data_IF_022799627314
#
_entry.id   IF_022799627314
#
_cell.length_a   1.000
_cell.length_b   1.000
_cell.length_c   1.000
_cell.angle_alpha   90.00
_cell.angle_beta   90.00
_cell.angle_gamma   90.00
#
_symmetry.space_group_name_H-M   'P 1'
#
loop_
_entity.id
_entity.type
_entity.pdbx_description
1 polymer ?
#
# COMPACT_ATOMS: atom_id res chain seq x y z
N UNK A 1 -51.46 -27.17 16.43
CA UNK A 1 -51.25 -28.59 15.04
C UNK A 1 -50.46 -28.11 14.04
N UNK A 2 -49.06 -28.65 14.36
CA UNK A 2 -48.19 -30.09 14.44
C UNK A 2 -46.86 -29.22 14.76
N UNK A 3 -46.14 -29.27 15.85
CA UNK A 3 -44.62 -29.22 16.20
C UNK A 3 -43.90 -30.58 15.80
N UNK A 4 -42.90 -30.96 14.81
CA UNK A 4 -42.39 -31.81 15.22
C UNK A 4 -40.55 -31.16 15.47
N UNK A 5 -40.44 -31.87 16.56
CA UNK A 5 -38.65 -31.40 16.96
C UNK A 5 -37.97 -32.72 16.03
N UNK A 6 -36.32 -32.52 16.57
CA UNK A 6 -35.18 -33.40 16.12
C UNK A 6 -34.18 -32.68 16.30
N UNK A 7 -34.11 -33.06 18.10
CA UNK A 7 -32.52 -32.55 18.39
C UNK A 7 -31.66 -33.79 18.10
N UNK A 8 -30.46 -33.54 18.39
CA UNK A 8 -29.39 -35.25 17.98
C UNK A 8 -28.00 -33.71 17.57
N UNK A 9 -27.24 -33.69 18.18
CA UNK A 9 -26.61 -34.22 19.85
C UNK A 9 -24.82 -34.21 19.35
N UNK A 10 -24.18 -33.68 20.33
CA UNK A 10 -22.36 -34.33 20.47
C UNK A 10 -21.89 -34.16 19.27
N UNK A 11 -20.26 -33.70 19.04
CA UNK A 11 -19.58 -33.63 19.65
C UNK A 11 -18.41 -32.20 19.45
N UNK A 12 -18.59 -31.68 20.66
CA UNK A 12 -17.31 -30.47 20.97
C UNK A 12 -15.91 -31.01 21.62
N UNK A 13 -15.06 -31.25 20.68
CA UNK A 13 -13.65 -31.76 21.50
C UNK A 13 -13.06 -30.69 21.80
N UNK A 14 -12.85 -30.41 23.23
CA UNK A 14 -11.77 -29.69 23.67
C UNK A 14 -10.50 -29.80 23.75
N UNK A 15 -9.65 -29.33 23.29
CA UNK A 15 -7.87 -30.20 23.98
C UNK A 15 -7.23 -29.30 24.69
N UNK A 16 -7.17 -29.32 25.40
CA UNK A 16 -6.15 -28.85 27.02
C UNK A 16 -4.66 -29.06 26.41
N UNK A 17 -4.32 -27.69 26.99
CA UNK A 17 -3.25 -27.37 27.08
C UNK A 17 -2.65 -28.49 27.78
N UNK A 18 -1.03 -28.20 27.66
CA UNK A 18 0.40 -28.32 28.17
C UNK A 18 0.99 -27.23 28.04
N UNK A 19 0.97 -26.28 29.13
CA UNK A 19 1.70 -26.72 30.47
C UNK A 19 3.07 -26.05 31.06
N UNK A 20 3.79 -25.06 30.68
CA UNK A 20 4.97 -24.80 31.18
C UNK A 20 4.88 -23.62 31.88
N UNK A 21 4.53 -23.40 32.87
CA UNK A 21 4.77 -22.12 34.06
C UNK A 21 6.02 -22.41 34.69
N UNK A 22 7.11 -20.88 34.42
CA UNK A 22 8.22 -20.20 35.19
C UNK A 22 7.59 -19.42 35.99
N UNK A 23 7.46 -20.27 37.27
CA UNK A 23 7.47 -19.84 39.08
C UNK A 23 8.99 -18.93 38.97
N UNK A 24 8.88 -17.77 38.90
CA UNK A 24 9.74 -16.45 39.88
C UNK A 24 9.17 -16.15 41.15
N UNK A 25 9.76 -17.01 41.97
CA UNK A 25 9.14 -16.15 43.57
C UNK A 25 9.57 -14.76 43.65
N UNK A 26 8.70 -14.00 44.10
CA UNK A 26 8.89 -12.73 44.54
C UNK A 26 8.24 -12.40 45.81
N UNK A 27 8.86 -12.26 46.69
CA UNK A 27 8.96 -12.53 48.36
C UNK A 27 7.62 -11.41 48.75
N UNK A 28 6.48 -11.56 49.13
CA UNK A 28 6.17 -10.56 49.78
C UNK A 28 6.68 -10.35 51.61
N UNK A 29 7.14 -9.24 51.52
CA UNK A 29 7.62 -8.34 52.81
C UNK A 29 6.85 -7.25 53.26
N UNK A 30 6.19 -7.35 54.16
CA UNK A 30 5.68 -6.26 55.40
C UNK A 30 5.33 -4.80 54.66
N UNK A 31 4.52 -4.19 55.12
CA UNK A 31 3.99 -2.83 55.21
C UNK A 31 4.96 -2.55 56.38
N UNK A 32 5.60 -0.94 56.19
CA UNK A 32 6.32 -0.22 57.42
C UNK A 32 6.09 1.35 56.72
N UNK A 33 4.59 2.07 57.59
CA UNK A 33 4.17 3.48 57.51
C UNK A 33 5.47 4.01 57.98
N UNK A 34 6.42 4.81 56.60
CA UNK A 34 7.28 5.75 57.98
C UNK A 34 6.84 7.20 57.40
N UNK A 35 6.81 8.53 58.28
CA UNK A 35 6.06 9.27 57.86
C UNK A 35 7.12 10.19 56.94
N UNK A 36 6.49 11.53 56.45
CA UNK A 36 6.98 11.78 55.39
C UNK A 36 8.59 12.96 55.41
N UNK A 37 8.98 12.15 54.64
CA UNK A 37 10.50 12.35 54.38
C UNK A 37 10.76 13.34 53.72
N UNK A 38 11.02 14.59 53.82
CA UNK A 38 11.77 15.81 53.18
C UNK A 38 11.79 15.49 51.59
N UNK A 39 11.74 16.28 51.12
CA UNK A 39 11.84 16.16 49.37
C UNK A 39 12.89 16.03 49.19
N UNK A 40 13.35 14.63 48.46
CA UNK A 40 14.75 14.04 48.03
C UNK A 40 15.36 15.43 47.19
N UNK A 41 16.62 16.26 47.94
CA UNK A 41 17.70 17.27 47.42
C UNK A 41 17.76 16.56 46.36
N UNK A 42 18.40 16.69 44.90
CA UNK A 42 18.83 16.00 43.88
C UNK A 42 20.59 16.15 44.00
N UNK A 43 20.78 14.99 43.77
CA UNK A 43 22.80 14.92 43.76
C UNK A 43 22.95 16.26 42.89
N UNK A 44 24.17 16.40 43.52
CA UNK A 44 25.01 17.40 42.75
C UNK A 44 25.40 17.10 41.21
N UNK A 45 24.80 17.77 40.27
CA UNK A 45 24.96 17.57 38.22
C UNK A 45 26.71 17.85 38.31
N UNK A 46 27.34 16.95 38.64
CA UNK A 46 28.77 17.06 37.37
C UNK A 46 28.83 17.06 36.36
N UNK A 47 28.12 17.82 35.81
CA UNK A 47 28.65 19.04 34.66
C UNK A 47 28.01 19.76 34.53
N UNK A 48 28.27 20.60 35.22
CA UNK A 48 27.49 21.93 36.10
C UNK A 48 28.17 22.73 34.53
N UNK A 49 27.38 23.30 33.96
CA UNK A 49 27.78 24.32 32.79
C UNK A 49 28.07 25.58 33.51
N UNK A 50 29.52 25.89 33.42
CA UNK A 50 29.90 27.13 34.34
C UNK A 50 30.19 28.03 33.64
N UNK A 51 30.41 27.97 31.98
CA UNK A 51 30.81 29.28 31.62
C UNK A 51 30.07 29.46 30.56
N UNK A 52 29.77 30.97 29.98
CA UNK A 52 29.03 31.07 28.52
C UNK A 52 29.65 30.46 27.11
N UNK A 53 30.79 30.11 27.35
CA UNK A 53 31.09 28.82 26.32
C UNK A 53 30.29 27.50 26.07
N UNK A 54 30.40 27.22 27.41
CA UNK A 54 29.61 25.84 27.94
C UNK A 54 28.07 26.07 27.45
N UNK A 55 27.68 27.22 27.29
CA UNK A 55 26.00 27.41 27.18
C UNK A 55 25.55 27.67 25.82
N UNK A 56 27.14 28.29 24.99
CA UNK A 56 27.11 28.02 23.51
C UNK A 56 27.08 26.97 22.95
N UNK A 57 28.24 26.23 23.62
CA UNK A 57 28.42 24.89 23.28
C UNK A 57 26.65 23.74 23.44
N UNK A 58 26.45 24.08 24.19
CA UNK A 58 24.61 23.30 24.45
C UNK A 58 23.84 23.87 23.75
N UNK A 59 23.80 25.09 23.55
CA UNK A 59 22.77 25.61 22.51
C UNK A 59 23.14 25.10 21.27
N UNK A 60 24.26 24.69 20.52
CA UNK A 60 24.65 24.68 19.69
C UNK A 60 24.21 23.16 19.24
N UNK A 61 24.54 22.11 20.17
CA UNK A 61 23.95 21.02 20.47
C UNK A 61 23.13 20.15 19.88
N UNK A 62 21.90 21.55 20.90
CA UNK A 62 20.87 21.12 21.22
C UNK A 62 19.94 21.38 19.75
N UNK A 63 20.40 22.56 19.04
CA UNK A 63 19.91 23.17 17.79
C UNK A 63 20.52 21.94 16.38
N UNK A 64 21.95 21.48 16.84
CA UNK A 64 22.34 20.13 16.19
C UNK A 64 21.38 18.63 16.16
N UNK A 65 20.68 18.54 17.27
CA UNK A 65 20.40 17.29 17.53
C UNK A 65 18.43 17.67 16.86
N UNK A 66 17.78 18.59 17.31
CA UNK A 66 16.85 18.95 16.53
C UNK A 66 16.69 19.27 14.99
N UNK A 67 17.46 19.94 14.77
CA UNK A 67 17.71 19.95 13.13
C UNK A 67 18.31 18.31 12.74
N UNK A 68 18.75 17.53 12.73
CA UNK A 68 18.73 16.24 12.99
C UNK A 68 17.81 15.41 13.06
N UNK A 69 16.70 15.63 13.82
CA UNK A 69 15.01 15.06 13.97
C UNK A 69 14.46 15.38 13.33
N UNK A 70 14.47 16.96 12.82
CA UNK A 70 13.60 16.97 11.87
C UNK A 70 14.24 16.44 10.50
N UNK A 71 15.29 16.53 10.05
CA UNK A 71 15.54 15.51 8.73
C UNK A 71 15.21 13.99 9.25
N UNK A 72 15.47 13.53 9.91
CA UNK A 72 15.40 12.15 10.42
C UNK A 72 13.21 12.09 10.47
N UNK A 73 12.70 13.17 10.91
CA UNK A 73 11.32 12.99 10.53
C UNK A 73 10.79 12.94 9.26
N UNK A 74 11.28 13.64 8.36
CA UNK A 74 11.52 13.89 7.15
C UNK A 74 11.59 13.02 5.91
N UNK A 75 12.42 11.85 6.22
CA UNK A 75 12.80 10.62 5.91
C UNK A 75 11.87 9.63 6.41
N UNK A 76 11.34 9.60 7.61
CA UNK A 76 10.42 8.68 7.93
C UNK A 76 8.93 9.19 7.26
N UNK A 77 8.74 10.37 7.05
CA UNK A 77 7.48 10.87 6.36
C UNK A 77 7.09 10.25 5.21
N UNK A 78 9.13 10.36 4.22
CA UNK A 78 8.54 10.18 2.95
C UNK A 78 8.46 8.32 3.16
N UNK A 79 9.28 7.51 3.59
CA UNK A 79 9.07 5.93 3.85
C UNK A 79 7.76 5.48 3.94
N UNK A 80 6.87 6.30 5.20
CA UNK A 80 5.63 6.04 5.57
C UNK A 80 4.55 6.59 4.10
N UNK A 81 4.83 7.48 3.19
CA UNK A 81 4.06 7.78 1.85
C UNK A 81 4.45 6.39 0.92
N UNK A 82 5.40 6.33 1.24
CA UNK A 82 6.34 5.29 0.26
C UNK A 82 5.37 3.99 0.27
N UNK A 83 5.45 3.68 1.47
CA UNK A 83 4.52 2.83 2.37
C UNK A 83 3.08 2.48 2.04
N UNK A 84 2.28 3.90 2.05
CA UNK A 84 0.71 3.47 1.49
C UNK A 84 1.06 3.42 0.21
N UNK A 85 1.84 3.75 -0.78
CA UNK A 85 1.62 3.73 -1.93
C UNK A 85 2.04 2.06 -2.48
N UNK A 86 2.83 1.80 -1.75
CA UNK A 86 3.24 0.19 -1.94
C UNK A 86 1.83 -0.62 -1.47
N UNK A 87 1.58 -0.48 -0.61
CA UNK A 87 0.14 -1.02 0.13
C UNK A 87 -1.14 -0.81 -0.72
N UNK A 88 -1.53 0.86 -1.52
CA UNK A 88 -2.25 0.39 -2.71
C UNK A 88 -2.02 -0.81 -3.58
N UNK A 89 -0.70 -0.37 -4.12
CA UNK A 89 -0.35 -1.78 -5.43
C UNK A 89 -0.37 -2.96 -4.97
N UNK A 90 -0.28 -3.41 -3.50
CA UNK A 90 -0.40 -4.70 -3.14
C UNK A 90 -1.73 -4.60 -2.91
N UNK A 91 -2.61 -3.97 -2.70
CA UNK A 91 -4.15 -4.47 -2.54
C UNK A 91 -4.66 -4.73 -4.17
N UNK A 92 -4.19 -3.95 -5.06
CA UNK A 92 -4.69 -3.91 -6.55
C UNK A 92 -4.04 -5.31 -7.29
N UNK A 93 -2.88 -5.64 -6.90
CA UNK A 93 -1.98 -6.82 -7.07
C UNK A 93 -2.71 -8.13 -6.93
N UNK A 94 -3.15 -8.42 -5.57
CA UNK A 94 -3.78 -8.94 -4.96
C UNK A 94 -5.02 -9.47 -5.97
N UNK A 95 -6.12 -8.59 -5.86
CA UNK A 95 -7.01 -8.56 -6.34
C UNK A 95 -6.94 -9.08 -8.30
N UNK A 96 -5.92 -8.85 -8.87
CA UNK A 96 -5.12 -9.31 -10.32
C UNK A 96 -4.88 -11.12 -9.58
N UNK A 97 -4.26 -11.10 -8.64
CA UNK A 97 -4.33 -12.77 -8.29
C UNK A 97 -5.43 -13.73 -8.34
N UNK A 98 -6.60 -12.91 -7.58
CA UNK A 98 -7.97 -13.41 -7.43
C UNK A 98 -8.36 -13.98 -8.65
N UNK A 99 -8.16 -12.88 -9.38
CA UNK A 99 -8.64 -12.70 -11.66
C UNK A 99 -8.16 -13.59 -12.39
N UNK A 100 -6.96 -13.84 -11.70
CA UNK A 100 -6.01 -14.66 -12.31
C UNK A 100 -6.07 -15.83 -12.43
N UNK A 101 -6.12 -16.46 -10.78
CA UNK A 101 -6.83 -18.09 -10.49
C UNK A 101 -8.18 -18.16 -11.18
N UNK A 102 -9.39 -17.68 -11.05
CA UNK A 102 -10.38 -17.56 -11.68
C UNK A 102 -10.33 -18.09 -13.42
N UNK A 103 -9.60 -17.69 -13.84
CA UNK A 103 -9.32 -17.17 -15.22
C UNK A 103 -8.27 -18.94 -15.89
N UNK A 104 -7.62 -19.44 -14.40
CA UNK A 104 -7.29 -20.71 -14.29
C UNK A 104 -7.61 -21.61 -14.82
N UNK A 105 -8.88 -21.66 -13.31
CA UNK A 105 -9.85 -23.01 -13.23
C UNK A 105 -10.72 -22.63 -14.90
N UNK A 106 -11.21 -21.32 -15.39
CA UNK A 106 -11.70 -21.53 -16.41
C UNK A 106 -11.49 -22.25 -17.53
N UNK A 107 -10.24 -21.90 -18.06
CA UNK A 107 -8.98 -22.58 -18.75
C UNK A 107 -8.79 -23.99 -18.57
N UNK A 108 -8.83 -24.40 -17.48
CA UNK A 108 -8.77 -25.90 -17.07
C UNK A 108 -10.15 -26.88 -17.42
N UNK A 109 -11.37 -25.73 -17.16
CA UNK A 109 -12.89 -26.15 -17.55
C UNK A 109 -12.82 -26.73 -18.90
N UNK A 110 -12.22 -25.39 -19.54
CA UNK A 110 -12.53 -25.58 -21.45
C UNK A 110 -11.77 -26.63 -21.49
N UNK A 111 -10.15 -26.60 -21.12
CA UNK A 111 -9.07 -27.95 -21.70
C UNK A 111 -9.76 -29.29 -21.06
N UNK A 112 -10.58 -29.55 -19.83
CA UNK A 112 -11.63 -30.59 -19.53
C UNK A 112 -12.29 -31.57 -20.80
N UNK A 113 -12.97 -30.06 -20.90
CA UNK A 113 -13.85 -30.40 -21.88
C UNK A 113 -13.65 -30.90 -23.35
N UNK A 114 -12.50 -30.03 -23.69
CA UNK A 114 -11.29 -30.54 -24.89
C UNK A 114 -11.11 -32.05 -24.72
N UNK A 115 -10.69 -32.37 -23.97
CA UNK A 115 -9.79 -33.85 -23.41
C UNK A 115 -11.08 -34.67 -23.59
N UNK A 116 -12.44 -34.03 -22.61
CA UNK A 116 -13.85 -35.52 -22.81
C UNK A 116 -13.98 -35.71 -24.39
N UNK A 117 -13.84 -34.49 -25.04
CA UNK A 117 -14.51 -34.56 -26.88
C UNK A 117 -13.17 -35.70 -27.37
N UNK A 118 -12.13 -35.42 -26.68
CA UNK A 118 -11.36 -36.29 -27.85
C UNK A 118 -11.01 -37.84 -27.53
N UNK A 119 -11.20 -38.04 -25.78
CA UNK A 119 -11.65 -38.89 -25.64
C UNK A 119 -12.55 -39.88 -26.04
N UNK A 120 -14.17 -39.35 -26.01
CA UNK A 120 -15.02 -39.56 -26.60
C UNK A 120 -15.01 -40.04 -28.03
N UNK A 121 -14.40 -39.38 -28.88
CA UNK A 121 -14.30 -39.85 -30.26
C UNK A 121 -13.63 -40.86 -30.66
N UNK A 122 -12.62 -41.48 -29.98
CA UNK A 122 -11.61 -42.06 -29.83
C UNK A 122 -10.37 -41.67 -31.09
N UNK A 123 -9.90 -41.14 -30.90
CA UNK A 123 -8.67 -40.81 -31.79
C UNK A 123 -8.34 -41.15 -32.76
N UNK A 124 -9.42 -41.36 -34.02
CA UNK A 124 -8.57 -41.66 -35.24
C UNK A 124 -8.31 -40.17 -35.91
N UNK A 125 -7.03 -40.87 -36.60
CA UNK A 125 -6.13 -39.74 -36.84
C UNK A 125 -7.26 -38.86 -38.30
N UNK A 126 -7.94 -37.67 -38.25
CA UNK A 126 -8.23 -36.94 -39.35
C UNK A 126 -7.68 -37.86 -40.93
N UNK A 127 -6.41 -37.53 -41.08
CA UNK A 127 -5.93 -38.53 -41.89
C UNK A 127 -6.06 -39.62 -42.70
N UNK A 128 -6.25 -40.38 -41.72
CA UNK A 128 -6.64 -42.13 -41.49
C UNK A 128 -8.43 -42.09 -41.81
N UNK A 129 -8.96 -41.39 -41.22
CA UNK A 129 -10.26 -41.18 -41.64
C UNK A 129 -10.52 -40.65 -42.87
N UNK A 130 -10.09 -39.60 -43.44
CA UNK A 130 -9.89 -39.15 -45.10
C UNK A 130 -9.50 -40.77 -45.89
N UNK A 131 -8.58 -41.51 -45.65
CA UNK A 131 -7.77 -42.62 -46.59
C UNK A 131 -9.42 -43.68 -46.33
N UNK A 132 -9.59 -43.68 -45.25
CA UNK A 132 -11.08 -44.82 -44.63
C UNK A 132 -12.48 -44.90 -45.25
N UNK A 133 -12.39 -43.01 -46.11
CA UNK A 133 -13.64 -42.19 -46.01
C UNK A 133 -14.13 -43.01 -47.62
N UNK A 134 -15.54 -43.18 -47.47
CA UNK A 134 -16.31 -43.66 -48.64
C UNK A 134 -16.32 -42.68 -49.66
N UNK A 135 -16.30 -41.47 -49.18
CA UNK A 135 -16.78 -39.63 -50.37
C UNK A 135 -15.13 -39.20 -50.11
N UNK A 136 -14.62 -38.92 -50.77
CA UNK A 136 -13.40 -37.60 -50.31
C UNK A 136 -14.12 -36.58 -50.69
N UNK A 137 -14.72 -36.46 -51.38
CA UNK A 137 -15.09 -34.83 -52.19
C UNK A 137 -16.12 -34.32 -50.92
N UNK A 138 -16.72 -35.19 -49.98
CA UNK A 138 -17.27 -34.75 -48.71
C UNK A 138 -16.19 -34.34 -47.57
N UNK A 139 -15.37 -34.99 -47.57
CA UNK A 139 -14.53 -34.41 -46.78
C UNK A 139 -13.31 -33.25 -47.47
N UNK A 140 -12.97 -32.92 -48.25
CA UNK A 140 -12.55 -31.48 -48.76
C UNK A 140 -13.52 -30.54 -48.92
N UNK A 141 -14.81 -30.82 -49.00
CA UNK A 141 -16.08 -29.82 -48.41
C UNK A 141 -16.05 -29.62 -46.93
N UNK A 142 -15.85 -30.55 -46.20
CA UNK A 142 -15.80 -30.09 -44.63
C UNK A 142 -13.85 -29.81 -44.11
N UNK A 143 -13.46 -29.98 -45.01
CA UNK A 143 -12.05 -29.44 -44.47
C UNK A 143 -11.46 -28.46 -43.87
N UNK A 144 -12.60 -26.78 -44.14
CA UNK A 144 -12.15 -25.44 -43.59
C UNK A 144 -12.93 -25.66 -42.19
N UNK A 145 -13.54 -26.38 -42.25
CA UNK A 145 -14.80 -26.34 -40.50
C UNK A 145 -13.71 -27.30 -39.68
N UNK A 146 -13.05 -28.41 -40.16
CA UNK A 146 -11.80 -29.45 -39.35
C UNK A 146 -10.74 -28.00 -39.08
N UNK A 147 -10.12 -27.72 -40.11
CA UNK A 147 -9.28 -26.46 -39.55
C UNK A 147 -9.48 -25.69 -38.36
N UNK A 148 -10.94 -25.22 -38.79
CA UNK A 148 -11.22 -24.17 -37.13
C UNK A 148 -11.05 -24.81 -36.05
N UNK A 149 -11.69 -25.69 -36.39
CA UNK A 149 -12.16 -26.68 -34.99
C UNK A 149 -10.29 -27.11 -34.26
N UNK A 150 -9.75 -27.42 -35.40
CA UNK A 150 -8.46 -27.49 -35.08
C UNK A 150 -7.35 -26.48 -34.12
N UNK A 151 -7.51 -24.84 -34.82
CA UNK A 151 -6.97 -23.76 -34.99
C UNK A 151 -7.92 -23.48 -33.55
N UNK A 152 -9.11 -23.64 -33.11
CA UNK A 152 -10.25 -23.49 -31.61
C UNK A 152 -9.35 -24.03 -30.28
N UNK A 153 -8.47 -25.53 -30.65
CA UNK A 153 -8.59 -26.23 -29.66
C UNK A 153 -6.73 -25.78 -29.27
N UNK A 154 -5.57 -25.75 -30.39
CA UNK A 154 -4.67 -24.80 -29.96
C UNK A 154 -4.79 -23.16 -29.42
N UNK A 155 -5.69 -22.56 -30.05
CA UNK A 155 -6.68 -21.23 -29.24
C UNK A 155 -6.71 -21.48 -27.85
N UNK A 156 -7.57 -22.85 -27.10
CA UNK A 156 -7.74 -23.00 -25.78
C UNK A 156 -6.57 -23.23 -25.07
N UNK A 157 -5.53 -24.14 -26.11
CA UNK A 157 -4.05 -24.77 -24.80
C UNK A 157 -3.48 -23.44 -24.57
N UNK A 158 -3.20 -22.94 -25.72
CA UNK A 158 -2.43 -21.01 -25.74
C UNK A 158 -3.69 -19.91 -24.89
N UNK A 159 -4.31 -20.08 -24.83
CA UNK A 159 -5.16 -19.65 -23.53
C UNK A 159 -5.09 -20.00 -22.35
N UNK A 160 -4.77 -20.90 -21.81
CA UNK A 160 -4.71 -21.86 -20.42
C UNK A 160 -3.64 -21.70 -20.07
N UNK A 161 -2.41 -22.02 -21.02
CA UNK A 161 -0.52 -21.44 -20.89
C UNK A 161 -0.61 -20.16 -20.81
N UNK A 162 -1.61 -19.03 -21.26
CA UNK A 162 -1.32 -17.88 -21.30
C UNK A 162 -2.09 -17.50 -19.65
N UNK A 163 -3.24 -18.08 -19.01
CA UNK A 163 -3.49 -17.55 -17.74
C UNK A 163 -2.83 -18.30 -16.48
N UNK A 164 -2.04 -19.12 -17.12
CA UNK A 164 -1.02 -19.57 -15.91
C UNK A 164 -0.08 -19.07 -15.18
N UNK A 165 0.68 -18.41 -17.05
CA UNK A 165 1.74 -17.46 -16.97
C UNK A 165 1.25 -16.21 -16.09
N UNK A 166 0.12 -15.90 -16.50
CA UNK A 166 -0.38 -14.45 -15.47
C UNK A 166 -0.69 -14.32 -14.19
N UNK A 167 -0.83 -15.69 -14.21
CA UNK A 167 -1.04 -16.06 -12.29
C UNK A 167 0.32 -16.46 -11.46
N UNK A 168 1.12 -16.69 -12.16
CA UNK A 168 2.34 -16.53 -11.71
C UNK A 168 2.86 -15.14 -11.98
N UNK A 169 2.92 -14.45 -12.82
CA UNK A 169 3.58 -13.41 -12.70
C UNK A 169 2.97 -12.51 -11.71
N UNK A 170 1.61 -12.71 -11.75
CA UNK A 170 0.55 -11.95 -10.54
C UNK A 170 1.40 -12.46 -8.70
N UNK A 171 1.37 -13.69 -8.93
CA UNK A 171 1.87 -13.83 -7.87
C UNK A 171 3.12 -13.38 -7.33
N UNK A 172 4.36 -13.48 -8.08
CA UNK A 172 5.40 -12.91 -7.82
C UNK A 172 5.79 -11.36 -7.85
N UNK A 173 4.69 -11.15 -8.51
CA UNK A 173 4.05 -9.53 -7.88
C UNK A 173 3.60 -8.86 -6.93
N UNK A 174 3.15 -9.87 -6.28
CA UNK A 174 1.94 -9.76 -4.80
C UNK A 174 3.43 -10.11 -3.65
N UNK A 175 4.35 -10.91 -3.73
CA UNK A 175 5.18 -11.42 -3.26
C UNK A 175 6.56 -10.28 -3.01
N UNK A 176 6.21 -9.63 -4.50
CA UNK A 176 7.76 -8.44 -4.17
C UNK A 176 7.12 -7.31 -3.76
N UNK A 177 5.59 -6.83 -3.73
CA UNK A 177 5.09 -6.06 -2.93
C UNK A 177 5.31 -5.81 -1.34
N UNK A 178 5.03 -7.27 -0.95
CA UNK A 178 5.02 -7.76 0.27
C UNK A 178 6.10 -7.30 1.45
N UNK A 179 7.16 -8.16 0.33
CA UNK A 179 8.35 -7.96 0.74
C UNK A 179 8.79 -6.32 1.02
N UNK A 180 8.38 -5.33 0.08
CA UNK A 180 8.64 -4.52 -0.43
C UNK A 180 7.85 -3.44 1.15
N UNK A 181 7.04 -3.42 1.35
CA UNK A 181 6.02 -3.58 2.27
C UNK A 181 6.80 -3.40 3.69
N UNK A 182 7.58 -4.42 4.08
CA UNK A 182 8.03 -5.22 5.45
C UNK A 182 9.49 -4.38 5.20
N UNK A 183 10.11 -4.42 4.27
CA UNK A 183 11.41 -3.49 4.27
C UNK A 183 11.17 -1.86 4.45
N UNK A 184 10.15 -1.27 4.36
CA UNK A 184 9.70 -0.29 4.54
C UNK A 184 9.18 0.04 5.98
N UNK A 185 8.66 -0.78 6.39
CA UNK A 185 7.86 -0.93 7.82
C UNK A 185 8.73 -0.89 8.93
N UNK A 186 10.08 -1.74 8.20
CA UNK A 186 11.62 -1.74 9.11
C UNK A 186 12.04 -1.12 9.47
N UNK A 187 12.14 0.19 8.02
CA UNK A 187 12.92 1.51 7.81
C UNK A 187 12.33 2.36 8.22
N UNK A 188 11.10 2.65 8.65
CA UNK A 188 10.00 3.72 9.00
C UNK A 188 10.24 3.34 10.84
N UNK A 189 10.52 1.90 11.17
CA UNK A 189 10.70 1.89 12.63
C UNK A 189 11.97 2.27 13.21
N UNK A 190 12.89 1.96 12.71
CA UNK A 190 14.48 2.28 13.09
C UNK A 190 14.38 3.70 13.08
N UNK A 191 14.19 4.80 11.89
CA UNK A 191 13.72 5.81 11.98
C UNK A 191 13.01 6.26 12.93
N UNK A 192 12.16 6.23 13.63
CA UNK A 192 11.01 6.52 14.37
C UNK A 192 11.83 6.68 15.91
N UNK A 193 12.64 5.31 15.74
CA UNK A 193 13.57 5.21 17.49
C UNK A 193 14.71 6.27 17.53
N UNK A 194 15.70 6.48 15.89
CA UNK A 194 16.67 7.43 15.84
C UNK A 194 15.94 8.66 16.15
N UNK A 195 15.11 8.97 15.54
CA UNK A 195 14.37 10.48 15.79
C UNK A 195 13.75 10.55 17.25
N UNK A 196 13.25 9.80 18.38
CA UNK A 196 12.96 9.77 19.50
C UNK A 196 14.31 10.30 20.57
N UNK A 197 15.37 9.18 20.30
CA UNK A 197 16.80 9.26 20.72
C UNK A 197 17.64 10.73 20.51
N UNK A 198 17.20 11.34 19.65
CA UNK A 198 18.01 12.73 19.13
C UNK A 198 17.26 13.54 20.11
N UNK A 199 15.94 13.56 20.20
CA UNK A 199 14.88 14.44 20.68
C UNK A 199 15.24 14.45 22.29
N UNK A 200 15.21 12.97 22.98
CA UNK A 200 15.64 12.78 24.39
C UNK A 200 16.75 13.27 24.55
N UNK A 201 17.43 12.99 23.72
CA UNK A 201 18.79 13.79 24.02
C UNK A 201 18.95 15.41 24.03
N UNK A 202 18.34 15.84 22.94
CA UNK A 202 17.89 17.31 23.27
C UNK A 202 17.37 17.84 24.49
N UNK A 203 16.63 17.13 24.67
CA UNK A 203 15.32 17.08 25.85
C UNK A 203 16.56 16.90 26.97
N UNK A 204 17.26 15.96 27.13
CA UNK A 204 18.48 16.09 28.49
C UNK A 204 18.90 16.82 28.70
N UNK A 205 19.60 18.01 27.34
CA UNK A 205 20.74 18.95 27.57
C UNK A 205 19.63 20.04 28.44
N UNK A 206 18.76 20.36 27.98
CA UNK A 206 17.51 21.85 28.28
C UNK A 206 17.25 20.84 29.75
N UNK A 207 16.88 20.13 30.02
CA UNK A 207 16.68 19.92 31.44
C UNK A 207 17.61 19.78 32.76
N UNK A 208 19.25 19.64 31.88
CA UNK A 208 20.03 20.27 33.05
C UNK A 208 20.50 21.82 33.27
N UNK A 209 19.97 22.57 32.61
CA UNK A 209 20.05 24.13 32.56
C UNK A 209 19.14 24.99 33.49
N UNK A 210 19.95 25.97 34.21
CA UNK A 210 19.03 26.68 34.79
C UNK A 210 18.05 27.92 34.23
N UNK A 211 17.04 28.64 35.29
CA UNK A 211 15.85 29.02 34.20
C UNK A 211 16.83 30.59 33.81
N UNK A 212 17.77 30.65 34.31
CA UNK A 212 19.17 32.12 34.19
C UNK A 212 19.46 31.50 32.58
N UNK A 213 19.90 30.56 32.47
CA UNK A 213 20.84 29.71 31.49
C UNK A 213 19.98 30.17 30.48
N UNK A 214 18.36 29.28 30.37
CA UNK A 214 17.61 29.19 29.47
C UNK A 214 16.72 30.62 29.04
N UNK A 215 16.72 31.54 30.04
CA UNK A 215 16.58 32.91 29.67
C UNK A 215 17.70 33.28 28.95
N UNK A 216 18.90 33.33 28.79
CA UNK A 216 19.97 34.05 27.81
C UNK A 216 20.16 33.02 26.59
N UNK A 217 19.58 31.67 26.74
CA UNK A 217 19.55 31.03 25.96
C UNK A 217 18.68 31.55 24.74
N UNK A 218 17.45 31.83 25.25
CA UNK A 218 16.46 32.53 24.39
C UNK A 218 16.52 33.96 24.12
N UNK A 219 17.36 34.70 24.85
CA UNK A 219 18.02 36.28 24.31
C UNK A 219 19.09 35.93 23.18
N UNK A 220 19.63 34.84 23.32
CA UNK A 220 20.94 34.54 21.77
C UNK A 220 20.05 34.44 20.79
N UNK A 221 18.90 33.27 21.08
CA UNK A 221 18.01 32.63 19.98
C UNK A 221 17.64 34.18 19.28
N UNK A 222 17.14 35.42 20.35
CA UNK A 222 16.24 36.48 19.80
C UNK A 222 17.23 37.22 18.91
N UNK A 223 18.36 38.03 19.34
CA UNK A 223 19.35 38.23 18.57
C UNK A 223 19.81 37.66 17.27
N UNK A 224 19.80 36.57 17.31
CA UNK A 224 20.63 35.91 15.67
C UNK A 224 19.13 35.98 15.04
N UNK A 225 17.84 35.87 15.27
CA UNK A 225 16.61 35.68 14.99
C UNK A 225 16.63 37.43 13.96
N UNK A 226 16.88 38.04 14.93
CA UNK A 226 16.81 39.59 14.36
C UNK A 226 18.09 40.22 13.42
N UNK A 227 19.25 39.53 13.62
CA UNK A 227 20.17 39.76 12.80
C UNK A 227 19.83 38.90 11.12
N UNK A 228 19.40 38.08 11.10
CA UNK A 228 19.38 37.35 10.27
C UNK A 228 17.36 38.05 9.34
N UNK A 229 17.07 38.36 10.51
CA UNK A 229 15.54 39.59 10.07
C UNK A 229 16.65 40.46 8.82
N UNK A 230 17.23 41.13 9.71
CA UNK A 230 17.93 42.28 9.20
C UNK A 230 18.40 42.09 7.55
N UNK A 231 19.14 41.25 7.53
CA UNK A 231 20.31 40.09 6.49
C UNK A 231 18.71 40.14 5.51
N UNK A 232 17.49 39.77 6.01
CA UNK A 232 16.39 39.22 4.79
C UNK A 232 15.82 40.87 4.60
N UNK A 233 15.83 41.68 4.85
CA UNK A 233 15.33 42.98 4.87
C UNK A 233 16.06 43.57 4.14
N UNK A 234 17.19 43.20 3.85
CA UNK A 234 18.36 44.22 2.43
C UNK A 234 17.82 43.50 1.21
N UNK A 235 17.16 41.78 1.70
CA UNK A 235 17.41 40.86 0.09
C UNK A 235 15.96 41.20 -0.24
N UNK A 236 15.08 41.29 0.38
CA UNK A 236 13.72 41.71 0.29
C UNK A 236 13.05 42.99 -0.01
N UNK A 237 12.89 43.08 -1.01
CA UNK A 237 12.70 45.24 -1.18
C UNK A 237 11.26 45.56 -0.76
N UNK A 238 10.50 45.83 -1.10
CA UNK A 238 8.99 46.87 -0.46
C UNK A 238 8.03 45.43 -0.01
N UNK A 239 7.92 44.69 0.68
CA UNK A 239 6.82 43.63 1.01
C UNK A 239 5.87 43.92 0.15
N UNK A 240 5.61 42.56 -0.81
CA UNK A 240 3.87 42.91 -1.32
C UNK A 240 3.57 42.56 0.26
N UNK A 241 2.29 42.57 0.07
CA UNK A 241 0.93 42.51 0.64
C UNK A 241 0.30 41.70 0.11
N UNK A 242 -0.02 41.88 -1.55
CA UNK A 242 -0.64 41.18 -2.42
C UNK A 242 -0.64 39.65 -2.38
N UNK A 243 -1.64 38.69 -2.74
CA UNK A 243 -1.88 37.46 -2.54
C UNK A 243 -2.73 37.03 -3.36
N UNK A 244 -2.64 35.46 -4.05
CA UNK A 244 -4.25 35.03 -4.97
C UNK A 244 -5.04 34.56 -3.51
N UNK A 245 -6.30 34.33 -4.24
CA UNK A 245 -7.63 33.54 -3.04
C UNK A 245 -7.04 32.48 -2.35
N UNK A 246 -6.69 31.51 -3.02
CA UNK A 246 -5.64 30.37 -2.99
C UNK A 246 -4.82 29.96 -1.69
N UNK A 247 -3.98 31.00 -2.16
CA UNK A 247 -3.10 31.15 -0.95
C UNK A 247 -3.82 31.90 -0.07
N UNK A 248 -4.36 33.03 0.17
CA UNK A 248 -4.96 33.37 1.49
C UNK A 248 -5.89 32.43 1.97
N UNK A 249 -6.27 31.53 1.39
CA UNK A 249 -7.34 30.67 1.85
C UNK A 249 -6.08 29.41 2.59
N UNK A 250 -5.00 29.28 2.27
CA UNK A 250 -3.93 28.56 2.81
C UNK A 250 -3.03 29.37 4.28
N UNK A 251 -3.19 30.19 4.18
CA UNK A 251 -2.76 31.80 5.23
C UNK A 251 -3.55 31.12 6.23
N UNK A 252 -4.84 31.68 5.52
CA UNK A 252 -5.90 31.59 7.11
C UNK A 252 -6.16 30.19 7.33
N UNK A 253 -5.76 29.07 7.12
CA UNK A 253 -5.86 27.78 7.71
C UNK A 253 -4.72 27.72 8.71
N UNK A 254 -3.16 27.94 8.15
CA UNK A 254 -2.09 28.09 8.90
C UNK A 254 -1.89 29.03 10.13
N UNK A 255 -2.74 29.79 10.27
CA UNK A 255 -2.98 31.09 11.41
C UNK A 255 -4.00 30.26 12.20
N UNK A 256 -4.76 30.05 11.83
CA UNK A 256 -6.15 28.97 12.57
C UNK A 256 -5.65 28.08 13.49
N UNK A 257 -4.24 27.23 13.12
CA UNK A 257 -3.25 26.34 14.09
C UNK A 257 -2.27 26.52 14.57
N UNK A 258 -1.96 28.08 14.86
CA UNK A 258 -1.02 28.65 16.07
C UNK A 258 -1.79 28.33 17.21
N UNK A 259 -0.49 28.20 18.15
CA UNK A 259 -1.00 27.16 19.19
C UNK A 259 -1.04 25.82 19.11
N UNK A 260 -1.41 24.99 18.11
CA UNK A 260 -1.44 23.89 18.51
C UNK A 260 -0.27 22.83 18.35
N UNK A 261 0.07 22.42 19.05
CA UNK A 261 1.32 21.60 19.23
C UNK A 261 2.23 20.83 18.28
N UNK A 262 3.59 21.26 18.19
CA UNK A 262 4.59 20.17 17.16
C UNK A 262 4.25 18.76 17.07
N UNK A 263 4.01 18.20 16.21
CA UNK A 263 3.87 16.78 16.52
C UNK A 263 4.71 16.17 15.34
N UNK A 264 5.75 15.39 15.39
CA UNK A 264 6.87 15.14 13.95
C UNK A 264 5.77 13.98 13.55
N UNK A 265 5.53 13.85 12.11
CA UNK A 265 4.75 13.31 11.22
C UNK A 265 3.46 14.03 11.17
N UNK A 266 3.08 14.89 12.06
CA UNK A 266 1.34 15.22 12.26
C UNK A 266 0.67 16.21 10.98
N UNK A 267 0.08 15.58 10.82
CA UNK A 267 -1.15 16.34 9.80
C UNK A 267 -2.15 16.66 9.83
N UNK A 268 -2.61 17.07 11.99
CA UNK A 268 -3.84 17.48 11.87
C UNK A 268 -4.81 16.11 12.64
N UNK A 269 -5.68 16.62 13.12
CA UNK A 269 -5.67 17.71 13.59
C UNK A 269 -5.30 18.31 15.02
N UNK A 270 -4.97 17.43 15.94
CA UNK A 270 -4.14 17.63 17.03
C UNK A 270 -3.35 18.54 17.10
N UNK A 271 -2.15 17.79 16.16
CA UNK A 271 -1.14 18.69 15.85
C UNK A 271 -0.14 18.91 14.23
N UNK A 272 0.83 19.50 14.10
CA UNK A 272 1.31 19.33 12.94
C UNK A 272 3.05 19.64 13.45
N UNK A 273 3.54 18.49 11.67
CA UNK A 273 4.97 19.52 11.83
C UNK A 273 5.60 20.21 10.59
N UNK A 274 6.25 20.83 10.13
CA UNK A 274 6.31 21.97 9.43
C UNK A 274 5.60 21.67 7.99
N UNK A 275 6.02 20.55 7.51
CA UNK A 275 5.22 20.11 6.00
C UNK A 275 4.32 19.79 6.06
N UNK A 276 3.94 19.25 6.82
CA UNK A 276 2.45 18.57 7.14
C UNK A 276 1.74 19.96 7.83
N UNK A 277 2.32 21.29 8.36
CA UNK A 277 1.36 22.31 8.31
C UNK A 277 1.17 22.87 6.83
N UNK A 278 1.82 23.41 6.35
CA UNK A 278 2.00 23.69 4.76
C UNK A 278 1.22 22.76 4.03
N UNK A 279 1.42 21.29 3.90
CA UNK A 279 0.87 20.84 2.63
C UNK A 279 -0.65 20.51 3.26
N UNK A 280 -1.16 20.62 4.34
CA UNK A 280 -2.48 20.48 4.84
C UNK A 280 -3.24 21.77 4.24
N UNK A 281 -1.95 23.32 5.01
CA UNK A 281 -2.61 24.76 4.48
C UNK A 281 -3.20 24.76 3.16
N UNK A 282 -2.22 24.26 2.29
CA UNK A 282 -2.55 24.29 0.89
C UNK A 282 -3.44 23.14 -0.02
N UNK A 283 -3.20 21.83 0.26
CA UNK A 283 -4.55 20.89 0.20
C UNK A 283 -6.00 21.68 0.42
N UNK A 284 -5.95 22.65 1.81
CA UNK A 284 -7.30 23.24 2.36
C UNK A 284 -7.83 24.01 1.20
N UNK A 285 -6.37 24.45 0.38
CA UNK A 285 -7.19 25.77 -0.61
C UNK A 285 -7.45 25.67 -1.92
N UNK A 286 -7.62 23.95 -1.79
CA UNK A 286 -7.33 23.36 -3.50
C UNK A 286 -6.09 23.36 -4.20
N UNK A 287 -5.13 23.19 -3.89
CA UNK A 287 -3.40 23.21 -4.33
C UNK A 287 -2.89 21.77 -3.43
N UNK A 288 -3.19 20.96 -3.79
CA UNK A 288 -2.20 19.45 -2.78
C UNK A 288 -0.94 19.61 -2.72
N UNK A 289 -0.18 19.85 -2.23
CA UNK A 289 1.56 20.08 -2.09
C UNK A 289 2.21 18.09 -1.85
N UNK A 290 3.07 18.06 -1.77
CA UNK A 290 3.98 16.96 -1.61
C UNK A 290 4.08 16.80 -0.15
N UNK A 291 4.27 15.91 0.77
CA UNK A 291 4.17 15.90 2.02
C UNK A 291 5.56 16.10 2.83
N UNK A 292 6.34 15.79 2.62
CA UNK A 292 7.95 16.19 2.98
C UNK A 292 8.39 17.53 2.76
N UNK A 293 9.03 18.26 3.41
CA UNK A 293 9.63 19.32 2.84
C UNK A 293 10.95 19.59 1.83
N UNK A 294 11.58 18.06 1.32
CA UNK A 294 12.33 18.20 0.51
C UNK A 294 11.15 17.86 -0.56
N UNK A 295 10.72 17.05 -0.77
CA UNK A 295 9.45 17.05 -1.64
C UNK A 295 8.80 18.11 -2.28
N UNK A 296 8.69 19.39 -1.50
CA UNK A 296 7.91 20.47 -1.93
C UNK A 296 8.55 21.02 -2.08
N UNK A 297 10.55 20.93 -1.78
CA UNK A 297 11.60 22.16 -2.49
C UNK A 297 11.91 21.65 -3.82
N UNK A 298 11.98 20.12 -3.91
CA UNK A 298 11.88 19.52 -5.68
C UNK A 298 10.75 19.77 -6.73
N UNK A 299 9.43 19.64 -6.14
CA UNK A 299 8.48 19.49 -6.80
C UNK A 299 7.63 21.08 -7.01
N UNK A 300 8.15 21.61 -6.60
CA UNK A 300 6.95 23.28 -6.32
C UNK A 300 8.13 24.13 -7.23
N UNK A 301 7.77 25.47 -8.06
CA UNK A 301 7.94 26.71 -8.47
C UNK A 301 9.42 27.24 -8.01
N UNK A 302 10.24 27.67 -8.27
CA UNK A 302 11.47 28.54 -7.32
C UNK A 302 11.21 30.01 -7.41
N UNK A 303 11.19 30.57 -6.92
CA UNK A 303 10.86 32.30 -6.93
C UNK A 303 12.15 32.83 -5.74
N UNK A 304 12.63 33.97 -6.98
CA UNK A 304 13.33 34.65 -6.27
C UNK A 304 12.91 35.43 -4.52
N UNK A 305 13.66 35.71 -3.47
CA UNK A 305 13.73 36.50 -2.58
C UNK A 305 13.39 37.56 -2.48
N UNK A 306 13.40 38.33 -3.59
CA UNK A 306 13.02 40.07 -3.73
C UNK A 306 11.40 39.71 -4.28
N UNK A 307 11.01 38.54 -4.87
CA UNK A 307 9.34 37.97 -5.65
C UNK A 307 8.83 37.34 -4.76
N UNK A 308 8.89 37.43 -3.34
CA UNK A 308 8.51 36.47 -2.45
C UNK A 308 6.80 37.48 -2.36
N UNK A 309 5.96 36.51 -1.98
CA UNK A 309 4.69 36.97 -1.74
C UNK A 309 3.62 36.15 -0.70
N UNK A 310 3.15 36.91 0.30
CA UNK A 310 2.23 36.11 1.18
C UNK A 310 1.66 34.96 0.55
N UNK A 311 2.22 33.46 1.38
CA UNK A 311 1.34 32.40 0.58
C UNK A 311 2.54 31.47 0.29
N UNK A 312 3.87 32.09 -0.25
CA UNK A 312 4.69 31.29 -0.59
C UNK A 312 5.42 30.27 -0.07
N UNK A 313 6.49 29.62 0.45
CA UNK A 313 6.93 28.73 1.02
C UNK A 313 8.21 28.75 1.08
N UNK A 314 9.16 29.31 2.38
CA UNK A 314 10.39 29.22 2.68
C UNK A 314 11.07 27.91 3.30
N UNK A 315 11.93 27.43 2.63
CA UNK A 315 12.11 26.38 2.99
C UNK A 315 13.78 26.46 2.99
N UNK A 316 14.47 25.93 4.63
CA UNK A 316 15.17 26.31 5.81
C UNK A 316 16.16 25.08 5.24
N UNK A 317 18.13 25.58 5.56
CA UNK A 317 18.90 24.85 5.74
C UNK A 317 18.69 24.08 4.30
N UNK A 318 20.42 23.38 3.84
CA UNK A 318 20.59 23.18 2.54
C UNK A 318 20.47 21.68 2.41
N UNK A 319 19.85 20.93 3.21
CA UNK A 319 19.21 20.28 3.74
C UNK A 319 17.71 19.66 3.40
N UNK A 320 17.03 21.19 2.82
CA UNK A 320 15.26 21.45 3.20
C UNK A 320 14.81 20.75 4.26
N UNK A 321 15.31 20.46 5.35
CA UNK A 321 15.01 19.71 6.58
C UNK A 321 13.34 20.78 6.75
N UNK A 322 13.58 22.30 7.42
CA UNK A 322 12.27 22.76 7.93
C UNK A 322 11.67 23.87 6.89
N UNK A 323 10.43 23.95 6.88
CA UNK A 323 9.88 25.02 5.85
C UNK A 323 8.75 25.67 6.55
N UNK A 324 8.42 26.62 6.26
CA UNK A 324 7.22 27.50 6.82
C UNK A 324 6.35 28.31 5.59
N UNK A 325 5.74 29.01 6.05
CA UNK A 325 4.40 29.56 5.14
C UNK A 325 4.92 31.25 5.75
N UNK A 326 5.14 31.71 4.29
CA UNK A 326 5.19 33.13 4.51
C UNK A 326 4.23 33.94 4.32
N UNK A 327 3.83 35.15 5.33
CA UNK A 327 3.14 36.02 5.46
C UNK A 327 3.17 37.21 5.41
N UNK A 328 4.02 37.84 5.00
CA UNK A 328 4.20 39.08 4.72
C UNK A 328 5.42 39.75 5.73
N UNK A 329 5.51 40.81 5.54
CA UNK A 329 6.01 41.79 6.35
C UNK A 329 7.34 40.97 6.63
N UNK A 330 8.13 39.85 6.06
CA UNK A 330 9.34 39.41 6.91
C UNK A 330 9.10 38.28 8.06
N UNK A 331 7.62 38.01 7.78
CA UNK A 331 7.15 36.87 8.88
C UNK A 331 6.76 35.31 7.99
N UNK A 332 7.18 34.63 9.06
CA UNK A 332 6.30 33.45 8.56
C UNK A 332 5.35 32.68 10.09
N UNK A 333 4.79 31.78 9.26
CA UNK A 333 4.14 30.69 10.06
C UNK A 333 4.64 29.23 9.81
N UNK A 334 4.84 28.78 10.99
CA UNK A 334 5.73 27.16 11.09
C UNK A 334 5.34 26.53 11.94
N UNK A 335 5.42 25.42 12.30
CA UNK A 335 5.81 24.59 13.52
C UNK A 335 7.17 24.26 13.37
N UNK A 336 7.79 24.55 14.42
CA UNK A 336 9.36 24.97 14.57
C UNK A 336 10.08 23.67 15.40
N UNK A 337 9.91 23.22 16.18
CA UNK A 337 10.17 21.81 17.04
C UNK A 337 8.86 21.11 17.64
N UNK A 338 9.75 19.93 18.22
CA UNK A 338 9.34 19.22 19.31
C UNK A 338 9.36 20.14 20.94
N UNK A 339 8.22 20.05 21.59
CA UNK A 339 7.88 20.74 22.50
C UNK A 339 7.49 22.05 22.47
N UNK A 340 7.74 22.43 21.40
CA UNK A 340 7.07 23.96 20.76
C UNK A 340 5.48 23.93 20.26
N UNK A 341 4.81 24.87 20.01
CA UNK A 341 3.56 25.05 18.94
C UNK A 341 3.61 25.68 17.74
N UNK A 342 2.50 25.61 17.21
CA UNK A 342 2.59 26.44 15.66
C UNK A 342 2.79 27.51 16.12
N UNK A 343 3.39 28.79 15.86
CA UNK A 343 3.59 30.20 16.10
C UNK A 343 4.08 31.23 14.87
N UNK A 344 4.07 32.40 14.38
CA UNK A 344 4.53 33.50 13.64
C UNK A 344 6.07 33.46 14.50
N UNK A 345 6.73 33.86 13.19
CA UNK A 345 8.31 34.25 13.59
C UNK A 345 9.03 35.01 12.33
N UNK A 346 9.81 35.52 12.74
CA UNK A 346 11.13 36.19 11.48
C UNK A 346 10.91 35.67 10.66
N UNK A 347 11.23 35.62 9.37
CA UNK A 347 11.38 34.73 8.33
C UNK A 347 12.52 34.35 8.15
N UNK A 348 13.57 35.63 8.51
CA UNK A 348 15.08 35.57 8.22
C UNK A 348 15.71 34.80 9.38
N UNK A 349 14.88 33.90 10.66
CA UNK A 349 15.58 33.45 11.71
C UNK A 349 15.91 32.33 11.68
N UNK A 350 16.16 31.77 10.19
CA UNK A 350 16.80 30.68 10.29
C UNK A 350 17.57 30.59 9.02
N UNK A 351 18.81 29.31 8.43
CA UNK A 351 19.16 30.25 7.06
C UNK A 351 18.46 29.64 6.24
N UNK A 352 17.92 30.23 4.93
CA UNK A 352 17.23 30.28 4.07
C UNK A 352 17.41 29.57 2.65
N UNK A 353 17.18 28.12 2.36
CA UNK A 353 17.68 28.04 1.47
C UNK A 353 17.25 28.14 -0.33
N UNK A 354 15.75 28.40 0.27
CA UNK A 354 15.37 29.02 -0.94
C UNK A 354 13.74 29.46 -1.47
N UNK A 355 12.86 30.05 -1.79
CA UNK A 355 11.35 30.13 -1.23
C UNK A 355 10.70 29.55 -3.30
N UNK A 356 9.70 28.68 -2.74
CA UNK A 356 8.91 28.33 -3.61
C UNK A 356 7.40 28.31 -3.54
N UNK A 357 6.91 28.46 -4.91
CA UNK A 357 5.43 29.30 -4.83
C UNK A 357 4.60 27.92 -5.65
N UNK A 358 3.41 27.43 -4.37
CA UNK A 358 2.53 26.23 -4.81
C UNK A 358 1.57 27.18 -6.17
N UNK A 359 1.12 27.96 -6.30
CA UNK A 359 0.26 28.37 -7.08
C UNK A 359 0.34 29.05 -8.41
N UNK A 360 0.17 28.84 -9.09
CA UNK A 360 0.08 29.75 -10.83
C UNK A 360 -0.05 30.92 -11.00
N UNK A 361 -0.91 32.04 -9.76
CA UNK A 361 -0.65 33.24 -9.70
C UNK A 361 -1.83 34.06 -10.14
N UNK A 362 -2.75 33.48 -10.46
CA UNK A 362 -4.18 34.21 -10.75
C UNK A 362 -5.53 35.06 -9.77
N UNK A 363 -4.87 36.05 -10.08
CA UNK A 363 -6.10 36.99 -9.34
C UNK A 363 -4.96 38.00 -8.06
N UNK A 364 -5.44 38.53 -7.47
CA UNK A 364 -4.76 39.50 -6.16
C UNK A 364 -5.90 39.81 -5.28
N UNK A 365 -5.70 39.23 -3.97
CA UNK A 365 -6.66 39.69 -3.01
C UNK A 365 -5.52 40.46 -1.60
N UNK A 366 -5.76 40.84 -0.02
CA UNK A 366 -5.24 41.26 0.59
C UNK A 366 -4.47 39.85 1.41
N UNK A 367 -3.39 39.76 1.63
CA UNK A 367 -3.14 38.33 2.82
C UNK A 367 -3.52 38.83 3.48
N UNK A 368 -4.42 37.34 4.40
CA UNK A 368 -4.87 37.68 6.05
C UNK A 368 -3.88 38.23 6.73
N UNK A 369 -4.83 39.07 8.07
CA UNK A 369 -3.83 39.69 9.07
C UNK A 369 -2.99 38.79 9.64
N UNK A 370 -1.79 39.30 9.72
CA UNK A 370 -0.94 38.38 10.95
C UNK A 370 -1.47 38.90 12.44
N UNK A 371 -1.47 37.76 12.90
CA UNK A 371 -2.02 37.82 14.37
C UNK A 371 -0.91 38.36 15.40
N UNK A 372 -1.45 39.38 16.08
CA UNK A 372 -0.52 39.55 17.30
C UNK A 372 -0.07 38.74 18.46
N UNK A 373 0.92 37.40 18.19
CA UNK A 373 0.71 36.44 19.21
C UNK A 373 2.25 36.73 19.40
N UNK A 374 2.33 36.84 20.78
CA UNK A 374 3.54 36.71 21.80
C UNK A 374 4.22 35.47 21.84
N UNK A 375 5.29 34.93 21.13
CA UNK A 375 5.68 33.56 21.07
C UNK A 375 5.52 32.97 22.62
N UNK A 376 5.03 31.56 22.23
CA UNK A 376 4.39 31.26 24.03
C UNK A 376 5.93 30.69 24.68
N UNK A 377 6.17 31.35 26.05
CA UNK A 377 7.23 30.70 26.89
C UNK A 377 7.67 29.44 26.71
N UNK A 378 8.55 29.02 26.83
CA UNK A 378 9.48 27.13 26.88
C UNK A 378 8.64 26.45 28.05
N UNK A 379 7.21 26.66 27.96
CA UNK A 379 6.72 25.45 28.49
C UNK A 379 6.70 24.55 28.01
N UNK A 380 7.01 23.17 28.64
CA UNK A 380 7.02 21.32 28.00
C UNK A 380 5.51 21.47 27.85
N UNK A 381 4.87 21.65 26.62
CA UNK A 381 4.33 20.55 26.35
C UNK A 381 4.92 19.02 25.78
N UNK A 382 4.28 18.15 26.01
CA UNK A 382 4.11 16.93 26.16
C UNK A 382 4.70 16.55 24.58
N UNK A 383 5.76 15.80 24.58
CA UNK A 383 6.13 15.36 23.01
C UNK A 383 5.75 13.98 22.88
N UNK A 384 4.52 14.39 21.62
CA UNK A 384 3.35 13.26 21.42
C UNK A 384 3.66 12.55 20.37
N UNK A 385 4.02 11.24 21.02
CA UNK A 385 4.43 9.90 19.67
C UNK A 385 2.94 9.70 18.87
N UNK A 386 3.16 10.27 17.61
CA UNK A 386 1.94 10.18 16.93
C UNK A 386 1.22 8.74 17.06
N UNK A 387 0.25 9.04 16.37
CA UNK A 387 -0.75 7.33 16.71
C UNK A 387 -0.15 7.23 15.06
N UNK A 388 0.16 5.88 14.82
CA UNK A 388 0.65 5.62 13.90
C UNK A 388 -0.78 4.73 13.67
N UNK A 389 -1.56 5.93 12.52
CA UNK A 389 -2.58 5.20 11.46
C UNK A 389 -2.18 5.04 10.32
N UNK A 390 -1.89 3.59 10.75
CA UNK A 390 -1.24 2.19 8.92
C UNK A 390 -3.10 2.60 9.02
N UNK A 391 -3.50 2.84 7.42
CA UNK A 391 -4.42 2.37 7.19
C UNK A 391 -4.96 0.39 7.17
N UNK A 392 -5.98 0.57 7.80
CA UNK A 392 -6.17 -0.88 8.70
C UNK A 392 -6.01 -1.80 7.51
N UNK A 393 -4.91 -2.62 7.68
CA UNK A 393 -4.37 -4.00 7.24
C UNK A 393 -5.93 -4.86 7.00
N UNK A 394 -6.90 -4.65 5.89
CA UNK A 394 -7.40 -6.01 5.54
C UNK A 394 -6.80 -6.73 4.59
N UNK A 395 -6.01 -7.62 6.02
CA UNK A 395 -5.45 -8.60 4.52
C UNK A 395 -6.97 -9.34 4.45
N UNK A 396 -6.80 -9.33 3.27
CA UNK A 396 -8.03 -10.37 2.74
C UNK A 396 -7.70 -11.68 3.06
N UNK A 397 -8.71 -12.50 3.93
CA UNK A 397 -7.78 -13.86 3.98
C UNK A 397 -7.52 -14.18 3.47
N UNK A 398 -6.04 -14.77 3.33
CA UNK A 398 -5.35 -16.28 2.48
C UNK A 398 -6.31 -17.18 2.87
N UNK A 399 -7.31 -17.30 2.91
CA UNK A 399 -7.93 -18.95 2.45
C UNK A 399 -7.25 -19.09 1.35
N UNK A 400 -6.66 -19.88 1.50
CA UNK A 400 -5.91 -21.11 0.55
C UNK A 400 -7.42 -21.52 0.56
N UNK A 401 -8.20 -21.87 -0.51
CA UNK A 401 -8.90 -22.85 -0.60
C UNK A 401 -8.69 -24.14 -0.28
N UNK A 402 -9.38 -24.54 0.28
CA UNK A 402 -7.89 -26.60 0.41
C UNK A 402 -8.28 -26.59 -1.26
N UNK A 403 -6.83 -27.18 -1.59
CA UNK A 403 -6.80 -27.77 -2.71
C UNK A 403 -6.86 -28.86 -2.95
N UNK A 404 -8.11 -29.03 -3.36
CA UNK A 404 -8.55 -30.26 -4.00
C UNK A 404 -8.70 -30.93 -4.69
N UNK A 405 -7.31 -31.37 -5.07
CA UNK A 405 -6.76 -32.58 -5.82
C UNK A 405 -8.07 -33.23 -6.26
N UNK A 406 -8.48 -33.06 -7.26
CA UNK A 406 -9.31 -34.30 -7.79
C UNK A 406 -8.64 -35.17 -7.23
N UNK A 407 -9.51 -36.31 -6.95
CA UNK A 407 -9.03 -38.30 -6.95
C UNK A 407 -8.74 -38.22 -8.57
N UNK A 408 -7.49 -38.67 -8.26
CA UNK A 408 -6.71 -39.46 -9.49
C UNK A 408 -7.30 -41.06 -9.18
N UNK A 409 -8.98 -40.76 -9.95
CA UNK A 409 -9.35 -42.14 -10.26
C UNK A 409 -8.38 -42.96 -11.34
N UNK A 410 -7.02 -43.50 -11.07
CA UNK A 410 -6.36 -44.80 -11.95
C UNK A 410 -7.94 -45.28 -12.70
N UNK A 411 -8.04 -44.89 -13.92
CA UNK A 411 -9.70 -46.44 -14.19
C UNK A 411 -8.98 -47.71 -13.81
N UNK A 412 -10.37 -48.27 -13.59
CA UNK A 412 -9.34 -49.84 -13.64
C UNK A 412 -8.77 -50.65 -14.82
N UNK A 413 -8.03 -51.13 -14.66
CA UNK A 413 -7.25 -52.27 -15.59
C UNK A 413 -7.97 -53.25 -15.67
N UNK A 414 -8.57 -53.08 -16.91
CA UNK A 414 -9.56 -54.22 -17.64
C UNK A 414 -8.79 -54.94 -18.64
N UNK A 415 -8.25 -55.87 -18.38
CA UNK A 415 -7.90 -57.10 -19.45
C UNK A 415 -8.75 -57.36 -20.21
N UNK A 416 -8.73 -57.30 -21.87
CA UNK A 416 -9.97 -58.20 -22.49
C UNK A 416 -9.72 -59.47 -22.18
N UNK A 417 -11.18 -59.86 -22.61
CA UNK A 417 -10.95 -61.31 -22.58
C UNK A 417 -10.28 -62.04 -23.51
N UNK A 418 -9.11 -63.02 -23.57
CA UNK A 418 -8.95 -63.43 -25.00
C UNK A 418 -9.88 -65.06 -25.38
N UNK A 419 -10.50 -64.07 -25.83
CA UNK A 419 -11.38 -65.82 -27.07
C UNK A 419 -10.19 -66.46 -28.08
N UNK A 420 -9.86 -67.13 -27.66
CA UNK A 420 -9.13 -68.39 -28.47
C UNK A 420 -9.90 -68.83 -29.58
N UNK A 421 -9.59 -68.78 -31.03
CA UNK A 421 -10.18 -69.32 -31.77
C UNK A 421 -10.31 -70.78 -32.06
N UNK A 422 -11.79 -71.59 -32.34
CA UNK A 422 -11.74 -72.62 -32.42
C UNK A 422 -11.09 -73.46 -33.24
N UNK A 423 -10.20 -74.60 -33.67
CA UNK A 423 -9.00 -75.47 -34.38
C UNK A 423 -9.93 -75.53 -35.49
N UNK A 424 -9.33 -75.35 -37.15
CA UNK A 424 -9.89 -75.97 -38.27
C UNK A 424 -9.74 -77.20 -38.19
N UNK A 425 -10.90 -78.12 -38.20
CA UNK A 425 -10.76 -79.18 -38.45
C UNK A 425 -11.19 -79.60 -39.99
N UNK A 426 -10.80 -79.79 -41.14
CA UNK A 426 -11.18 -80.24 -42.25
C UNK A 426 -11.96 -80.88 -42.51
N UNK A 427 -13.46 -81.21 -43.54
CA UNK A 427 -14.09 -82.38 -43.18
C UNK A 427 -13.38 -83.22 -45.05
N UNK A 428 -13.78 -84.47 -45.09
CA UNK A 428 -13.40 -85.14 -46.01
C UNK A 428 -14.20 -84.81 -47.51
N UNK A 429 -13.44 -85.81 -48.54
CA UNK A 429 -14.23 -85.91 -50.09
C UNK A 429 -14.88 -87.00 -49.71
N UNK A 430 -16.36 -87.38 -50.31
CA UNK A 430 -16.53 -88.24 -51.09
C UNK A 430 -18.42 -88.13 -51.99
N UNK A 431 -18.79 -88.44 -53.38
CA UNK A 431 -19.93 -87.80 -54.00
C UNK A 431 -20.94 -89.01 -54.05
N UNK A 432 -21.73 -88.57 -55.07
CA UNK A 432 -23.09 -88.03 -54.89
C UNK A 432 -24.26 -88.53 -55.00
N UNK A 433 -25.55 -88.06 -54.94
CA UNK A 433 -26.87 -88.18 -55.81
C UNK A 433 -27.51 -87.27 -55.80
N UNK A 434 -28.60 -87.51 -56.88
CA UNK A 434 -29.41 -86.62 -57.56
C UNK A 434 -30.84 -86.69 -56.94
N UNK A 435 -31.26 -85.27 -57.08
CA UNK A 435 -32.79 -85.09 -56.48
C UNK A 435 -33.30 -83.71 -57.21
N UNK A 436 -34.32 -83.70 -58.35
CA UNK A 436 -35.15 -82.69 -58.94
C UNK A 436 -35.66 -82.15 -58.09
N UNK A 437 -36.27 -80.92 -58.40
CA UNK A 437 -37.51 -80.30 -58.38
C UNK A 437 -37.74 -78.58 -58.48
N UNK A 438 -37.93 -78.51 -59.53
CA UNK A 438 -38.08 -76.75 -59.72
C UNK A 438 -39.20 -76.21 -59.56
N UNK A 439 -39.77 -74.88 -59.90
CA UNK A 439 -40.21 -73.34 -58.66
C UNK A 439 -41.49 -72.75 -58.60
N UNK A 440 -41.40 -71.83 -58.17
CA UNK A 440 -42.72 -70.84 -57.88
C UNK A 440 -42.17 -69.36 -57.57
N UNK A 441 -42.04 -68.51 -58.58
CA UNK A 441 -41.90 -67.29 -58.07
C UNK A 441 -43.43 -66.16 -58.27
N UNK A 442 -43.10 -65.29 -58.50
CA UNK A 442 -43.94 -63.72 -58.73
C UNK A 442 -44.04 -62.82 -57.65
N UNK A 443 -43.51 -61.68 -57.57
CA UNK A 443 -43.71 -60.50 -58.49
C UNK A 443 -44.31 -59.66 -58.02
N UNK A 444 -44.11 -58.21 -58.31
CA UNK A 444 -45.03 -56.79 -58.27
C UNK A 444 -44.19 -55.96 -56.88
N UNK A 445 -44.43 -54.69 -56.81
CA UNK A 445 -44.61 -53.45 -57.99
C UNK A 445 -44.79 -52.15 -57.03
N UNK A 446 -44.02 -51.38 -57.78
CA UNK A 446 -43.44 -50.29 -57.47
C UNK A 446 -44.76 -49.47 -58.15
N UNK A 447 -45.18 -47.76 -57.52
CA UNK A 447 -44.73 -46.46 -56.90
C UNK A 447 -45.93 -45.79 -56.07
N UNK A 448 -45.97 -44.75 -55.34
CA UNK A 448 -45.68 -43.01 -55.56
C UNK A 448 -46.83 -42.53 -55.22
N UNK A 449 -46.88 -41.21 -53.94
CA UNK A 449 -47.57 -40.07 -53.92
C UNK A 449 -47.46 -39.56 -52.59
N UNK A 450 -46.94 -38.57 -52.24
CA UNK A 450 -47.24 -36.80 -52.99
C UNK A 450 -47.57 -35.99 -51.52
N UNK A 451 -46.92 -35.04 -51.34
CA UNK A 451 -47.24 -33.79 -50.77
C UNK A 451 -47.91 -33.44 -49.61
N UNK A 452 -47.30 -32.44 -48.83
CA UNK A 452 -48.17 -31.83 -47.65
C UNK A 452 -47.60 -30.69 -46.92
N UNK A 453 -47.07 -29.67 -47.05
CA UNK A 453 -46.54 -28.48 -46.07
C UNK A 453 -47.45 -27.63 -46.04
N UNK A 454 -48.02 -26.29 -45.35
CA UNK A 454 -46.24 -25.73 -44.44
C UNK A 454 -47.16 -25.18 -43.11
N UNK A 455 -46.50 -24.57 -42.23
CA UNK A 455 -47.17 -23.12 -41.66
C UNK A 455 -47.84 -23.23 -40.10
N UNK A 456 -46.93 -22.70 -38.93
CA UNK A 456 -46.43 -21.33 -38.92
C UNK A 456 -46.44 -20.66 -37.70
N UNK A 457 -45.61 -19.53 -36.95
CA UNK A 457 -45.69 -19.43 -36.16
C UNK A 457 -44.22 -18.52 -35.32
#
# INVERSE_FOLDING_TARGET
MVKLGGRIGLRTRAVTSCGAALLCAVLFGGNAWAAPDAPPVPPPADTAITSVQDLLAAQARVQELYRQAEQATERFNATTEQLGRTQLKANDVNAGVVWARQNVEKAKEDLGRLARLQYTTRGMDPLLTLMLSADPAQFLRDAPTYERVSQSQLDTIARAKQAELQLTAMQKSADAQLAESRRLEQEAATTRTDIQSRITEAEKILAGLTPEQLAELARMEALSAEAGQAQLNTLIGKPDQQTTPKAALAIAFAIDKIGKPYIWGGVGPEGYDCSGLTSKAWAFAGVPIRRTSQEQWASLPRVPLADMRPGDLIVYYSDASHIGMYLGNGKIVHAPRPGRTITVANAGSMPILGVVRPDAGAGTVNAPAIPNVPGPPPTKPPVTTPPVTTPPVTTPPVTTPPVTTPPVTTPPVTTPPVTTPPPSTAPPSTPPATGTGTPSGSKSGTPAKGSGTPSGG
#
